data_IF_192732076203
#
_entry.id   IF_192732076203
#
_cell.length_a   1.000
_cell.length_b   1.000
_cell.length_c   1.000
_cell.angle_alpha   90.00
_cell.angle_beta   90.00
_cell.angle_gamma   90.00
#
_symmetry.space_group_name_H-M   'P 1'
#
loop_
_entity.id
_entity.type
_entity.pdbx_description
1 polymer ?
#
# COMPACT_ATOMS: atom_id res chain seq x y z
N UNK A 1 -7.75 -3.10 0.72
CA UNK A 1 -9.01 -2.07 -0.57
C UNK A 1 -8.02 -1.12 -1.08
N UNK A 2 -7.52 -0.36 -0.49
CA UNK A 2 -7.07 0.91 -1.39
C UNK A 2 -5.86 -0.03 -2.18
N UNK A 3 -4.68 -1.16 -1.89
CA UNK A 3 -3.85 -1.23 -2.74
C UNK A 3 -4.18 -2.40 -3.96
N UNK A 4 -5.80 -2.97 -3.82
CA UNK A 4 -6.42 -3.12 -4.48
C UNK A 4 -6.74 -2.37 -5.82
N UNK A 5 -7.08 -1.39 -4.93
CA UNK A 5 -7.74 -0.19 -6.24
C UNK A 5 -6.40 0.53 -7.12
N UNK A 6 -5.37 0.61 -6.27
CA UNK A 6 -3.59 0.85 -6.95
C UNK A 6 -3.39 0.03 -8.59
N UNK A 7 -3.96 -1.07 -7.88
CA UNK A 7 -2.87 -1.97 -8.81
C UNK A 7 -3.78 -1.79 -10.01
N UNK A 8 -5.07 -2.10 -10.03
CA UNK A 8 -6.19 -2.20 -11.03
C UNK A 8 -6.79 -0.91 -11.27
N UNK A 9 -6.94 0.62 -11.13
CA UNK A 9 -6.82 1.34 -11.77
C UNK A 9 -5.25 1.71 -12.26
N UNK A 10 -4.33 1.62 -11.42
CA UNK A 10 -2.49 2.01 -12.65
C UNK A 10 -2.83 1.07 -13.55
N UNK A 11 -3.14 -0.25 -13.51
CA UNK A 11 -2.60 -1.28 -14.37
C UNK A 11 -3.33 -0.79 -15.42
N UNK A 12 -4.44 -0.75 -15.46
CA UNK A 12 -5.37 -0.59 -16.83
C UNK A 12 -4.50 0.39 -17.85
N UNK A 13 -3.84 1.86 -17.42
CA UNK A 13 -2.51 2.20 -18.21
C UNK A 13 -1.61 1.04 -18.90
N UNK A 14 -1.14 -0.11 -18.40
CA UNK A 14 -0.23 -0.99 -18.97
C UNK A 14 -0.82 -1.86 -20.26
N UNK A 15 -2.12 -1.72 -19.95
CA UNK A 15 -3.00 -2.51 -21.31
C UNK A 15 -2.84 -2.47 -22.07
N UNK A 16 -2.42 -3.20 -23.44
CA UNK A 16 -2.12 -3.23 -24.77
C UNK A 16 -2.59 -2.38 -25.36
N UNK A 17 -4.37 -2.60 -25.14
CA UNK A 17 -4.75 -2.30 -25.69
C UNK A 17 -4.69 -0.77 -26.14
N UNK A 18 -3.96 0.01 -24.95
CA UNK A 18 -4.06 1.86 -24.67
C UNK A 18 -2.46 1.72 -24.87
N UNK A 19 -1.62 0.67 -24.62
CA UNK A 19 -0.42 1.73 -24.54
C UNK A 19 0.26 0.90 -25.98
N UNK A 20 -0.25 -0.06 -26.88
CA UNK A 20 0.14 -0.19 -28.31
C UNK A 20 -0.58 0.92 -29.43
N UNK A 21 -1.51 1.57 -28.90
CA UNK A 21 -2.37 2.55 -29.77
C UNK A 21 -1.67 3.76 -29.47
N UNK A 22 -0.74 4.34 -30.64
CA UNK A 22 0.31 5.22 -30.17
C UNK A 22 -0.76 6.69 -29.86
N UNK A 23 -2.06 6.98 -30.79
CA UNK A 23 -2.95 7.78 -30.60
C UNK A 23 -4.15 7.80 -29.54
N UNK A 24 -3.84 6.78 -28.39
CA UNK A 24 -4.60 6.87 -27.28
C UNK A 24 -3.86 7.67 -25.89
N UNK A 25 -4.68 8.75 -25.27
CA UNK A 25 -3.93 9.90 -24.54
C UNK A 25 -3.46 8.81 -22.96
N UNK A 26 -3.55 7.81 -23.13
CA UNK A 26 -3.11 7.17 -21.44
C UNK A 26 -1.83 7.67 -20.94
N UNK A 27 -0.47 8.00 -21.89
CA UNK A 27 0.49 8.29 -21.47
C UNK A 27 0.86 9.51 -20.93
N UNK A 28 -0.19 10.27 -21.64
CA UNK A 28 -0.16 11.85 -21.25
C UNK A 28 -1.13 11.92 -20.13
N UNK A 29 -2.09 10.88 -19.56
CA UNK A 29 -3.12 11.12 -18.88
C UNK A 29 -2.75 10.51 -17.35
N UNK A 30 -1.93 9.91 -17.76
CA UNK A 30 -0.59 9.16 -16.59
C UNK A 30 -0.66 10.10 -15.32
N UNK A 31 0.34 11.37 -15.69
CA UNK A 31 0.99 12.13 -14.97
C UNK A 31 0.10 13.02 -14.31
N UNK A 32 -1.08 13.29 -14.54
CA UNK A 32 -2.13 14.11 -14.17
C UNK A 32 -3.18 13.23 -13.09
N UNK A 33 -3.23 11.65 -13.74
CA UNK A 33 -4.05 11.21 -12.66
C UNK A 33 -3.85 10.65 -11.75
N UNK A 34 -2.58 10.22 -11.80
CA UNK A 34 -1.51 9.59 -10.24
C UNK A 34 -1.77 10.70 -9.37
N UNK A 35 -1.11 11.89 -9.34
CA UNK A 35 -1.38 13.26 -8.35
C UNK A 35 -3.28 12.76 -7.70
N UNK A 36 -3.65 13.33 -8.84
CA UNK A 36 -5.04 12.74 -8.23
C UNK A 36 -6.15 12.13 -7.50
N UNK A 37 -5.58 11.18 -7.54
CA UNK A 37 -5.93 9.51 -7.18
C UNK A 37 -4.95 9.53 -5.85
N UNK A 38 -4.19 10.00 -5.94
CA UNK A 38 -2.89 9.23 -4.71
C UNK A 38 -2.72 10.56 -3.51
N UNK A 39 -3.84 11.74 -3.67
CA UNK A 39 -4.04 12.97 -3.16
C UNK A 39 -4.60 12.62 -1.72
N UNK A 40 -5.80 12.08 -2.05
CA UNK A 40 -6.57 10.91 -0.72
C UNK A 40 -6.08 10.15 -0.11
N UNK A 41 -5.36 9.27 -1.00
CA UNK A 41 -4.69 8.26 -0.77
C UNK A 41 -3.39 8.05 0.45
N UNK A 42 -2.81 9.45 0.10
CA UNK A 42 -1.64 9.70 1.47
C UNK A 42 -2.24 10.43 2.15
N UNK A 43 -3.35 10.87 2.28
CA UNK A 43 -4.10 10.88 3.83
C UNK A 43 -4.42 9.80 4.78
N UNK A 44 -4.93 8.77 3.78
CA UNK A 44 -5.85 7.10 4.18
C UNK A 44 -4.94 6.75 4.83
N UNK A 45 -3.43 6.82 4.14
CA UNK A 45 -2.43 6.36 4.57
C UNK A 45 -1.42 6.32 6.20
N UNK A 46 -1.39 8.07 6.37
CA UNK A 46 -1.14 9.02 7.42
C UNK A 46 -2.00 8.39 8.29
N UNK A 47 -3.39 8.38 7.97
CA UNK A 47 -4.27 8.36 9.33
C UNK A 47 -4.80 6.79 9.61
N UNK A 48 -4.20 5.56 8.93
CA UNK A 48 -4.00 4.61 9.26
C UNK A 48 -2.89 3.73 9.76
N UNK A 49 -1.72 3.75 9.04
CA UNK A 49 -0.37 3.16 9.18
C UNK A 49 -0.28 3.70 10.64
N UNK A 50 0.33 4.83 11.51
CA UNK A 50 1.09 5.26 12.12
C UNK A 50 0.44 4.82 13.39
N UNK A 51 -1.39 5.59 13.30
CA UNK A 51 -2.25 5.15 14.44
C UNK A 51 -2.40 3.28 14.72
N UNK A 52 -2.40 2.73 13.60
CA UNK A 52 -2.47 1.08 14.01
C UNK A 52 -1.27 0.43 14.28
N UNK A 53 -0.19 1.14 14.40
CA UNK A 53 0.90 0.91 14.51
C UNK A 53 0.81 0.55 15.80
N UNK A 54 0.91 2.05 16.30
CA UNK A 54 0.66 2.76 18.01
C UNK A 54 -0.01 1.91 18.57
N UNK A 55 -1.32 1.55 18.13
CA UNK A 55 -1.80 0.54 19.13
C UNK A 55 -1.66 -0.78 18.97
N UNK A 56 -1.43 -1.33 17.91
CA UNK A 56 -0.53 -2.84 18.00
C UNK A 56 0.65 -2.52 19.28
N UNK A 57 1.42 -1.62 19.14
CA UNK A 57 2.46 -1.71 20.25
C UNK A 57 1.70 -1.62 21.62
N UNK A 58 0.92 -0.37 21.86
CA UNK A 58 -0.09 -0.59 23.24
C UNK A 58 -0.77 -2.08 23.62
N UNK A 59 -1.44 -2.61 22.72
CA UNK A 59 -2.09 -3.66 22.94
C UNK A 59 -1.11 -5.34 23.11
N UNK A 60 0.25 -5.03 22.73
CA UNK A 60 1.06 -6.01 22.57
C UNK A 60 1.98 -6.47 24.33
N UNK A 61 1.89 -4.33 24.79
CA UNK A 61 2.30 -4.18 26.25
C UNK A 61 0.60 -4.72 27.49
N UNK A 62 -0.06 -5.09 26.69
CA UNK A 62 -1.32 -5.73 27.73
C UNK A 62 -1.22 -6.67 28.68
N UNK A 63 -2.19 -6.83 29.62
CA UNK A 63 -2.05 -7.93 30.10
C UNK A 63 -3.12 -9.34 29.57
N UNK A 64 -3.27 -9.21 28.12
CA UNK A 64 -3.85 -10.53 27.26
C UNK A 64 -3.45 -11.57 27.23
N UNK A 65 -3.84 -12.37 26.73
CA UNK A 65 -2.65 -13.93 26.07
C UNK A 65 -1.56 -13.55 25.69
N UNK A 66 -0.92 -14.39 25.99
CA UNK A 66 0.35 -14.51 24.53
C UNK A 66 0.72 -14.61 23.78
N UNK A 67 -0.17 -15.08 22.88
CA UNK A 67 -0.93 -15.37 21.67
C UNK A 67 -1.18 -14.09 21.24
N UNK A 68 -2.43 -13.52 21.58
CA UNK A 68 -2.51 -11.87 21.40
C UNK A 68 -1.65 -11.05 21.37
N UNK A 69 -0.61 -10.80 22.42
CA UNK A 69 -0.10 -9.77 22.59
C UNK A 69 1.07 -9.82 21.47
N UNK A 70 1.59 -11.61 20.96
CA UNK A 70 2.97 -11.85 19.57
C UNK A 70 1.86 -11.43 18.35
N UNK A 71 1.04 -11.84 18.32
CA UNK A 71 0.12 -11.17 16.82
C UNK A 71 0.07 -9.64 17.14
N UNK A 72 -0.24 -8.73 18.17
CA UNK A 72 -0.23 -7.52 18.27
C UNK A 72 1.39 -7.20 17.72
N UNK A 73 2.26 -7.71 18.17
CA UNK A 73 3.50 -7.28 18.06
C UNK A 73 4.17 -7.75 16.44
N UNK A 74 3.78 -8.65 15.85
CA UNK A 74 4.25 -9.42 14.55
C UNK A 74 3.59 -7.85 13.69
N UNK A 75 2.32 -7.94 13.84
CA UNK A 75 1.47 -6.83 13.17
C UNK A 75 2.22 -5.54 13.34
N UNK A 76 2.83 -4.83 14.31
CA UNK A 76 3.55 -3.26 14.36
C UNK A 76 4.56 -3.83 13.54
N UNK A 77 5.43 -5.10 13.72
CA UNK A 77 6.39 -5.19 13.16
C UNK A 77 6.58 -5.33 11.43
N UNK A 78 5.16 -6.28 11.07
CA UNK A 78 5.25 -5.75 9.60
C UNK A 78 4.57 -4.51 9.24
N UNK A 79 3.70 -3.47 10.06
CA UNK A 79 3.57 -2.19 9.79
C UNK A 79 4.77 -0.96 9.73
N UNK A 80 5.71 -1.26 10.40
CA UNK A 80 6.80 -0.55 10.05
C UNK A 80 7.60 -0.88 8.97
N UNK A 81 7.54 -2.07 8.81
CA UNK A 81 8.24 -2.68 7.85
C UNK A 81 7.93 -2.06 6.09
N UNK A 82 6.79 -1.91 6.46
CA UNK A 82 5.73 -1.18 4.90
C UNK A 82 6.90 0.39 4.37
N UNK A 83 7.21 0.83 5.88
CA UNK A 83 7.96 1.95 5.19
C UNK A 83 9.32 1.98 4.63
N UNK A 84 9.77 0.31 4.93
CA UNK A 84 10.75 0.21 3.95
C UNK A 84 10.92 0.33 2.41
N UNK A 85 10.29 0.28 1.65
CA UNK A 85 9.54 0.36 0.53
C UNK A 85 9.31 1.84 0.43
N UNK A 86 9.02 2.95 0.87
CA UNK A 86 8.72 4.03 1.04
C UNK A 86 9.91 4.97 -0.24
N UNK A 87 11.00 4.75 0.30
CA UNK A 87 12.15 5.85 -0.69
C UNK A 87 12.01 5.30 -2.12
N UNK A 88 12.20 3.82 -2.49
CA UNK A 88 11.84 3.30 -4.04
C UNK A 88 10.57 3.43 -4.60
N UNK A 89 9.73 3.17 -3.84
CA UNK A 89 7.79 4.02 -3.93
C UNK A 89 7.85 5.45 -4.58
N UNK A 90 8.12 6.35 -3.62
CA UNK A 90 8.49 7.97 -4.05
C UNK A 90 9.37 8.03 -5.27
N UNK A 91 10.65 7.82 -5.45
CA UNK A 91 11.33 7.72 -6.49
C UNK A 91 10.24 7.44 -7.85
N UNK A 92 9.42 6.36 -8.08
CA UNK A 92 9.21 5.78 -9.16
C UNK A 92 7.86 6.29 -9.17
N UNK A 93 6.99 6.82 -8.26
CA UNK A 93 5.61 7.77 -8.38
C UNK A 93 6.19 9.08 -8.72
N UNK A 94 6.90 10.08 -8.35
CA UNK A 94 7.99 10.68 -9.04
C UNK A 94 8.37 10.91 -10.36
N UNK A 95 8.49 9.99 -11.14
CA UNK A 95 8.89 9.82 -12.74
C UNK A 95 7.86 9.32 -13.01
N UNK A 96 6.49 8.53 -12.62
CA UNK A 96 5.00 8.53 -13.29
C UNK A 96 4.63 9.47 -13.46
N UNK A 97 4.86 10.49 -12.46
CA UNK A 97 4.47 12.56 -12.24
C UNK A 97 4.68 12.98 -13.24
N UNK A 98 6.42 13.16 -13.98
CA UNK A 98 6.47 14.20 -14.36
C UNK A 98 5.82 14.15 -15.62
N UNK A 99 4.95 15.32 -15.51
CA UNK A 99 4.49 16.00 -16.96
C UNK A 99 5.56 16.41 -17.79
N UNK A 100 6.79 16.93 -17.53
CA UNK A 100 7.47 17.19 -18.61
C UNK A 100 8.14 16.18 -20.04
N UNK A 101 8.04 15.09 -18.90
CA UNK A 101 8.51 13.84 -20.57
C UNK A 101 6.88 12.78 -20.67
N UNK A 102 6.08 13.65 -20.36
CA UNK A 102 4.45 12.52 -20.38
C UNK A 102 5.26 11.59 -21.45
N UNK A 103 4.47 10.37 -21.46
CA UNK A 103 4.12 9.29 -22.27
C UNK A 103 4.89 7.68 -22.17
N UNK A 104 5.83 7.43 -23.01
CA UNK A 104 6.30 5.71 -22.72
C UNK A 104 7.25 5.41 -21.44
N UNK A 105 8.09 6.93 -21.16
CA UNK A 105 8.81 6.96 -19.69
C UNK A 105 8.02 7.02 -18.39
N UNK A 106 6.50 7.68 -18.54
CA UNK A 106 5.33 7.23 -17.18
C UNK A 106 5.47 6.13 -17.04
N UNK A 107 4.81 5.34 -17.69
CA UNK A 107 4.51 4.16 -18.05
C UNK A 107 5.46 2.81 -18.34
N UNK A 108 6.71 3.06 -18.63
CA UNK A 108 7.54 2.14 -18.28
C UNK A 108 8.18 2.33 -16.72
N UNK A 109 8.42 3.84 -15.85
CA UNK A 109 7.99 3.45 -14.35
C UNK A 109 6.92 3.38 -13.88
N UNK A 110 5.95 3.25 -13.91
CA UNK A 110 4.40 2.58 -13.97
C UNK A 110 4.76 0.94 -13.97
N UNK A 111 5.15 0.65 -15.00
CA UNK A 111 5.65 -1.06 -14.90
C UNK A 111 6.61 -1.66 -14.18
N UNK A 112 7.29 -0.94 -13.70
CA UNK A 112 8.52 -0.92 -12.50
C UNK A 112 8.24 -0.58 -11.38
N UNK A 113 6.85 0.41 -11.21
CA UNK A 113 6.10 0.25 -9.87
C UNK A 113 5.49 -0.52 -9.04
N UNK A 114 4.76 -1.24 -9.97
CA UNK A 114 3.64 -1.77 -10.20
C UNK A 114 3.62 -3.59 -8.95
N UNK A 115 4.66 -4.38 -9.86
CA UNK A 115 4.98 -4.98 -8.74
C UNK A 115 5.83 -5.05 -7.33
N UNK A 116 6.44 -4.13 -7.52
CA UNK A 116 6.99 -3.69 -6.30
C UNK A 116 5.86 -3.30 -5.31
N UNK A 117 5.00 -2.99 -5.80
CA UNK A 117 3.71 -2.42 -5.43
C UNK A 117 2.97 -3.67 -4.59
N UNK A 118 2.71 -4.52 -5.42
CA UNK A 118 1.55 -5.72 -5.21
C UNK A 118 2.77 -6.62 -4.22
N UNK A 119 4.26 -6.59 -4.47
CA UNK A 119 5.06 -7.34 -3.28
C UNK A 119 5.24 -6.71 -1.96
N UNK A 120 5.12 -5.47 -1.90
CA UNK A 120 5.01 -4.55 -0.51
C UNK A 120 3.14 -5.27 0.25
N UNK A 121 2.61 -5.22 -0.95
CA UNK A 121 1.57 -5.46 -0.35
C UNK A 121 1.08 -6.49 0.18
N UNK A 122 1.75 -7.81 -0.32
CA UNK A 122 1.57 -9.30 -0.39
C UNK A 122 2.61 -9.75 0.99
N UNK A 123 3.37 -9.15 1.23
CA UNK A 123 4.72 -9.29 2.01
C UNK A 123 4.95 -8.33 3.20
N UNK A 124 3.71 -6.93 3.54
CA UNK A 124 3.96 -6.51 4.52
C UNK A 124 2.23 -5.90 4.94
N UNK A 125 1.44 -5.76 3.95
CA UNK A 125 0.37 -5.29 4.36
C UNK A 125 -1.01 -6.21 4.74
N UNK A 126 -0.32 -7.10 3.77
CA UNK A 126 -1.76 -8.53 4.14
C UNK A 126 -1.32 -9.09 5.54
N UNK A 127 0.13 -9.87 5.41
CA UNK A 127 0.68 -10.30 7.29
C UNK A 127 0.62 -9.39 8.20
N UNK A 128 0.43 -8.13 8.43
CA UNK A 128 -0.20 -6.91 9.18
C UNK A 128 -1.79 -7.24 9.49
N UNK A 129 -2.49 -6.77 8.39
CA UNK A 129 -3.68 -7.03 9.16
C UNK A 129 -3.82 -8.32 9.30
N UNK A 130 -3.52 -9.16 8.49
CA UNK A 130 -3.69 -10.69 9.40
C UNK A 130 -3.65 -11.18 10.78
N UNK A 131 -2.32 -10.50 10.92
CA UNK A 131 -1.93 -10.42 12.81
C UNK A 131 -2.59 -9.63 13.67
N UNK A 132 -3.05 -8.51 13.06
CA UNK A 132 -3.80 -7.73 13.58
C UNK A 132 -5.28 -7.90 13.59
N UNK A 133 -6.10 -8.51 12.92
CA UNK A 133 -7.40 -9.20 12.62
C UNK A 133 -7.72 -10.80 13.88
N UNK A 134 -6.18 -11.52 13.75
CA UNK A 134 -6.13 -12.52 14.71
C UNK A 134 -5.97 -12.20 15.87
N UNK A 135 -5.21 -11.06 16.28
CA UNK A 135 -4.96 -10.63 17.41
C UNK A 135 -6.14 -10.48 18.19
N UNK A 136 -6.80 -9.44 17.37
CA UNK A 136 -8.27 -8.73 17.05
C UNK A 136 -9.53 -9.93 18.30
N UNK A 137 -9.25 -10.85 17.36
CA UNK A 137 -10.42 -12.04 17.30
C UNK A 137 -10.07 -12.84 18.82
N UNK A 138 -8.61 -12.99 19.24
CA UNK A 138 -8.07 -13.90 19.90
C UNK A 138 -8.82 -12.62 21.28
N UNK A 139 -8.73 -11.32 21.51
CA UNK A 139 -9.03 -10.55 22.47
C UNK A 139 -10.01 -10.57 22.80
N UNK A 140 -11.46 -10.89 21.69
CA UNK A 140 -13.06 -10.63 22.04
C UNK A 140 -12.92 -12.17 22.59
N UNK A 141 -12.72 -13.02 22.58
CA UNK A 141 -13.06 -14.50 22.39
C UNK A 141 -12.27 -14.55 24.47
N UNK A 142 -11.55 -13.98 24.32
CA UNK A 142 -10.98 -14.39 26.00
C UNK A 142 -11.90 -13.06 27.01
N UNK A 143 -12.57 -11.59 26.30
CA UNK A 143 -13.48 -11.69 27.24
C UNK A 143 -14.50 -11.62 27.22
N UNK A 144 -15.35 -13.06 26.08
CA UNK A 144 -16.21 -13.35 26.21
C UNK A 144 -16.29 -14.65 27.46
N UNK A 145 -14.99 -15.41 27.92
CA UNK A 145 -14.67 -16.30 28.08
C UNK A 145 -14.85 -15.67 30.05
#
# INVERSE_FOLDING_TARGET
MFSWSQDISFGAFLHPSLRNDAAHPSGKLLPRYLPAFMGPGIWGIGLTYPPATVICVINGLSRQSREARTLYFAGALFSIAHFCWGPTMFALLGRIGDVKSAGVRNEDALKEWLPRHRSRTLLVNVPAFLCVLAATLVTVTEGLS
#
